data_IF_888523628794
#
_entry.id   IF_888523628794
#
_cell.length_a   1.000
_cell.length_b   1.000
_cell.length_c   1.000
_cell.angle_alpha   90.00
_cell.angle_beta   90.00
_cell.angle_gamma   90.00
#
_symmetry.space_group_name_H-M   'P 1'
#
loop_
_entity.id
_entity.type
_entity.pdbx_description
1 polymer ?
#
# COMPACT_ATOMS: atom_id res chain seq x y z
N UNK A 1 -13.24 46.80 14.12
CA UNK A 1 -12.31 45.52 13.44
C UNK A 1 -13.08 45.22 11.98
N UNK A 2 -12.93 45.66 10.52
CA UNK A 2 -13.47 45.14 9.74
C UNK A 2 -13.79 43.64 9.47
N UNK A 3 -14.68 42.94 9.65
CA UNK A 3 -15.11 41.43 9.59
C UNK A 3 -14.43 41.21 7.91
N UNK A 4 -13.22 40.48 8.18
CA UNK A 4 -12.97 39.60 7.00
C UNK A 4 -13.70 38.27 6.80
N UNK A 5 -14.54 38.87 5.10
CA UNK A 5 -15.38 37.63 4.97
C UNK A 5 -14.24 36.76 4.20
N UNK A 6 -14.56 35.12 4.70
CA UNK A 6 -13.71 34.13 4.33
C UNK A 6 -13.61 34.09 3.10
N UNK A 7 -12.13 34.02 2.15
CA UNK A 7 -12.12 34.02 0.62
C UNK A 7 -12.90 32.83 0.44
N UNK A 8 -13.61 32.43 -0.56
CA UNK A 8 -14.31 31.46 -1.32
C UNK A 8 -13.01 30.54 -1.43
N UNK A 9 -12.93 29.13 -0.91
CA UNK A 9 -11.91 27.70 -1.75
C UNK A 9 -11.85 27.84 -2.57
N UNK A 10 -11.45 28.20 -3.56
CA UNK A 10 -11.00 27.46 -5.32
C UNK A 10 -12.02 25.85 -5.63
N UNK A 11 -12.78 26.07 -6.59
CA UNK A 11 -13.46 24.52 -6.86
C UNK A 11 -12.10 23.54 -6.81
N UNK A 12 -12.34 22.49 -6.70
CA UNK A 12 -11.54 21.84 -6.36
C UNK A 12 -11.63 21.23 -8.47
N UNK A 13 -9.89 20.84 -8.53
CA UNK A 13 -9.76 20.75 -9.97
C UNK A 13 -10.43 19.25 -10.64
N UNK A 14 -10.90 19.61 -11.55
CA UNK A 14 -11.85 18.94 -12.33
C UNK A 14 -11.45 17.05 -12.58
N UNK A 15 -10.35 16.68 -12.26
CA UNK A 15 -10.06 15.51 -12.06
C UNK A 15 -9.43 15.09 -10.85
N UNK A 16 -10.15 16.00 -9.65
CA UNK A 16 -10.30 15.60 -8.32
C UNK A 16 -11.70 15.27 -7.65
N UNK A 17 -12.23 14.06 -7.70
CA UNK A 17 -13.08 13.50 -7.30
C UNK A 17 -13.18 12.30 -6.77
N UNK A 18 -14.12 11.89 -5.84
CA UNK A 18 -14.12 10.12 -5.57
C UNK A 18 -15.01 9.63 -6.89
N UNK A 19 -14.16 8.53 -7.68
CA UNK A 19 -14.77 7.84 -8.68
C UNK A 19 -15.47 6.39 -8.13
N UNK A 20 -16.83 6.61 -8.31
CA UNK A 20 -17.51 5.08 -8.24
C UNK A 20 -17.78 4.15 -9.14
N UNK A 21 -17.51 5.30 -10.36
CA UNK A 21 -18.28 4.70 -11.61
C UNK A 21 -17.35 3.00 -12.40
N UNK A 22 -17.78 2.23 -12.18
CA UNK A 22 -17.91 0.81 -12.36
C UNK A 22 -17.24 0.81 -14.23
N UNK A 23 -17.49 1.64 -14.76
CA UNK A 23 -17.32 2.12 -16.23
C UNK A 23 -16.18 2.00 -16.16
N UNK A 24 -15.54 2.50 -15.47
CA UNK A 24 -14.46 3.26 -15.51
C UNK A 24 -13.07 3.00 -15.80
N UNK A 25 -13.23 1.70 -15.32
CA UNK A 25 -12.06 0.34 -15.41
C UNK A 25 -12.00 -0.27 -16.78
N UNK A 26 -13.03 -0.02 -17.55
CA UNK A 26 -12.96 -0.33 -19.48
C UNK A 26 -12.32 1.30 -19.85
N UNK A 27 -10.76 0.27 -20.66
CA UNK A 27 -9.94 1.42 -21.14
C UNK A 27 -9.81 0.86 -22.49
N UNK A 28 -10.05 2.01 -23.51
CA UNK A 28 -9.49 1.77 -24.86
C UNK A 28 -8.35 1.14 -25.18
N UNK A 29 -8.02 0.09 -26.19
CA UNK A 29 -6.62 -0.82 -26.20
C UNK A 29 -5.68 -0.07 -26.40
N UNK A 30 -5.85 1.18 -27.34
CA UNK A 30 -4.89 2.00 -27.74
C UNK A 30 -4.67 2.64 -26.78
N UNK A 31 -5.41 3.37 -25.86
CA UNK A 31 -4.84 4.18 -24.72
C UNK A 31 -4.21 3.42 -23.81
N UNK A 32 -4.76 1.61 -23.43
CA UNK A 32 -3.38 1.27 -22.73
C UNK A 32 -2.34 0.69 -23.40
N UNK A 33 -2.12 0.72 -24.59
CA UNK A 33 -0.89 0.04 -24.97
C UNK A 33 -0.18 1.47 -25.16
N UNK A 34 -0.30 2.40 -25.41
CA UNK A 34 0.56 3.96 -25.49
C UNK A 34 0.44 4.33 -23.55
N UNK A 35 -0.01 3.48 -22.85
CA UNK A 35 0.29 3.75 -21.57
C UNK A 35 1.54 3.17 -20.95
N UNK A 36 1.35 1.89 -21.55
CA UNK A 36 2.89 0.72 -21.17
C UNK A 36 4.28 1.21 -21.09
N UNK A 37 5.21 1.30 -20.46
CA UNK A 37 5.73 2.35 -20.23
C UNK A 37 7.54 1.19 -21.03
N UNK A 38 8.21 1.65 -21.96
CA UNK A 38 8.82 1.27 -22.43
C UNK A 38 10.25 1.65 -21.93
N UNK A 39 11.05 0.74 -21.09
CA UNK A 39 12.41 1.29 -20.98
C UNK A 39 13.42 1.31 -22.05
N UNK A 40 13.97 2.00 -22.07
CA UNK A 40 15.11 2.10 -23.37
C UNK A 40 16.18 1.44 -23.15
N UNK A 41 17.07 0.95 -21.95
CA UNK A 41 18.00 0.94 -21.27
C UNK A 41 17.29 -0.78 -20.79
N UNK A 42 16.17 -1.24 -21.01
CA UNK A 42 16.02 -2.62 -21.10
C UNK A 42 16.81 -3.61 -21.29
N UNK A 43 17.01 -4.85 -20.51
CA UNK A 43 17.88 -5.83 -21.50
C UNK A 43 17.46 -6.85 -22.19
N UNK A 44 15.91 -6.40 -22.72
CA UNK A 44 15.22 -7.00 -23.69
C UNK A 44 14.82 -5.77 -24.57
N UNK A 45 15.30 -4.73 -24.93
CA UNK A 45 14.81 -3.77 -25.65
C UNK A 45 13.71 -3.66 -26.93
N UNK A 46 13.78 -4.73 -27.60
CA UNK A 46 13.06 -5.07 -28.92
C UNK A 46 11.80 -5.44 -28.18
N UNK A 47 11.40 -6.19 -27.30
CA UNK A 47 10.18 -6.78 -26.58
C UNK A 47 9.04 -5.77 -26.85
N UNK A 48 8.25 -6.79 -26.70
CA UNK A 48 6.81 -5.63 -26.17
C UNK A 48 6.94 -5.32 -25.10
N UNK A 49 6.37 -3.89 -24.48
CA UNK A 49 6.02 -3.51 -23.43
C UNK A 49 4.92 -3.64 -21.95
N UNK A 50 4.73 -5.19 -22.69
CA UNK A 50 3.44 -5.15 -21.41
C UNK A 50 3.92 -7.29 -21.58
N UNK A 51 3.43 -8.17 -20.73
CA UNK A 51 3.59 -9.58 -20.44
C UNK A 51 2.21 -10.25 -20.87
N UNK A 52 2.11 -10.77 -21.96
CA UNK A 52 1.19 -11.46 -21.80
C UNK A 52 0.84 -12.92 -21.30
N UNK A 53 -0.26 -12.56 -21.12
CA UNK A 53 -0.53 -13.83 -19.67
C UNK A 53 -1.58 -14.83 -20.04
N UNK A 54 -1.90 -15.84 -21.36
CA UNK A 54 -2.36 -16.43 -22.04
C UNK A 54 -3.10 -17.52 -21.31
N UNK A 55 -2.29 -17.98 -20.23
CA UNK A 55 -3.01 -19.06 -19.19
C UNK A 55 -4.54 -18.36 -18.39
N UNK A 56 -4.83 -17.12 -18.39
CA UNK A 56 -5.70 -16.50 -17.38
C UNK A 56 -6.53 -16.16 -19.34
N UNK A 57 -6.19 -15.67 -19.85
CA UNK A 57 -6.44 -14.78 -20.89
C UNK A 57 -5.91 -13.05 -20.44
N UNK A 58 -5.21 -12.93 -19.96
CA UNK A 58 -4.94 -11.60 -19.09
C UNK A 58 -3.68 -11.69 -19.97
N UNK A 59 -3.42 -10.23 -19.46
CA UNK A 59 -2.07 -9.09 -19.73
C UNK A 59 -1.60 -8.04 -18.40
N UNK A 60 -0.48 -8.73 -18.04
CA UNK A 60 0.63 -7.67 -16.82
C UNK A 60 1.51 -6.45 -17.54
N UNK A 61 1.12 -5.63 -16.99
CA UNK A 61 2.14 -4.53 -17.73
C UNK A 61 2.56 -3.21 -16.65
N UNK A 62 3.63 -2.63 -16.50
CA UNK A 62 3.66 -1.17 -16.35
C UNK A 62 3.56 -0.39 -16.31
N UNK A 63 2.45 1.25 -16.48
CA UNK A 63 1.69 2.01 -17.06
C UNK A 63 2.39 3.01 -16.24
N UNK A 64 2.19 3.97 -17.24
CA UNK A 64 2.37 5.46 -16.95
C UNK A 64 0.95 5.86 -16.38
N UNK A 65 0.91 6.19 -14.85
CA UNK A 65 -0.39 6.70 -14.51
C UNK A 65 -1.19 7.83 -14.70
N UNK A 66 -0.19 8.47 -15.06
CA UNK A 66 -0.52 10.35 -15.84
C UNK A 66 -1.34 9.62 -16.97
N UNK A 67 -1.47 9.40 -17.48
CA UNK A 67 -2.72 8.77 -18.95
C UNK A 67 -3.97 9.11 -18.70
N UNK A 68 -4.59 9.98 -18.72
CA UNK A 68 -5.71 10.20 -18.51
C UNK A 68 -6.97 8.72 -18.01
N UNK A 69 -6.57 8.06 -19.37
CA UNK A 69 -7.82 6.58 -19.00
C UNK A 69 -7.13 5.67 -18.07
N UNK A 70 -5.84 5.52 -17.99
CA UNK A 70 -5.24 4.71 -16.64
C UNK A 70 -5.54 5.56 -15.42
N UNK A 71 -5.40 6.38 -15.56
CA UNK A 71 -5.73 7.20 -13.69
C UNK A 71 -7.31 7.09 -13.40
N UNK A 72 -8.12 7.57 -14.42
CA UNK A 72 -9.35 6.95 -13.85
C UNK A 72 -9.88 5.64 -13.74
N UNK A 73 -9.32 4.46 -14.18
CA UNK A 73 -9.67 3.42 -14.39
C UNK A 73 -8.88 2.75 -13.20
N UNK A 74 -7.81 3.17 -13.00
CA UNK A 74 -7.11 2.79 -11.30
C UNK A 74 -7.79 3.51 -10.32
N UNK A 75 -8.21 4.50 -10.21
CA UNK A 75 -8.91 5.52 -9.53
C UNK A 75 -10.24 4.62 -9.27
N UNK A 76 -10.79 4.53 -10.12
CA UNK A 76 -12.19 3.83 -10.39
C UNK A 76 -12.67 2.77 -9.51
N UNK A 77 -10.91 1.25 -9.91
CA UNK A 77 -10.92 0.50 -9.12
C UNK A 77 -10.35 0.28 -7.79
N UNK A 78 -9.57 1.31 -7.18
CA UNK A 78 -9.26 1.76 -6.04
C UNK A 78 -10.46 1.88 -4.67
N UNK A 79 -11.25 3.39 -5.56
CA UNK A 79 -12.27 3.77 -4.44
C UNK A 79 -13.43 3.08 -4.44
N UNK A 80 -13.73 1.98 -5.51
CA UNK A 80 -14.48 1.15 -4.89
C UNK A 80 -14.35 0.05 -4.14
N UNK A 81 -13.19 -0.46 -4.51
CA UNK A 81 -12.93 -1.29 -3.07
C UNK A 81 -12.80 -0.38 -1.58
N UNK A 82 -12.29 0.72 -1.48
CA UNK A 82 -12.42 1.43 -0.26
C UNK A 82 -13.77 1.74 0.40
N UNK A 83 -14.99 1.68 -0.67
CA UNK A 83 -15.91 1.57 0.04
C UNK A 83 -16.69 0.59 1.09
N UNK A 84 -16.49 -0.71 0.98
CA UNK A 84 -16.07 -1.37 2.17
C UNK A 84 -15.64 -1.35 3.11
N UNK A 85 -14.73 -0.26 3.38
CA UNK A 85 -13.87 0.19 4.64
C UNK A 85 -14.91 0.77 5.23
N UNK A 86 -16.11 1.50 5.06
CA UNK A 86 -16.82 2.36 5.65
C UNK A 86 -17.58 2.02 6.39
N UNK A 87 -17.87 2.31 8.17
CA UNK A 87 -18.08 2.04 8.74
C UNK A 87 -20.33 2.04 8.61
N UNK A 88 -20.21 3.10 7.93
CA UNK A 88 -21.30 2.75 7.48
C UNK A 88 -22.47 1.38 6.60
N UNK A 89 -21.02 0.77 6.02
CA UNK A 89 -21.43 -0.79 4.92
C UNK A 89 -21.09 -1.64 5.88
N UNK A 90 -20.44 -1.49 7.37
CA UNK A 90 -20.42 -2.58 7.84
C UNK A 90 -18.49 -2.87 7.97
N UNK A 91 -17.59 -1.79 7.73
CA UNK A 91 -16.31 -1.67 7.83
C UNK A 91 -15.96 -1.58 8.83
N UNK A 92 -14.83 -0.95 8.78
CA UNK A 92 -13.96 -0.91 10.14
C UNK A 92 -13.06 0.87 10.33
N UNK A 93 -13.63 1.70 9.08
CA UNK A 93 -13.06 2.83 9.30
C UNK A 93 -14.07 4.27 8.60
N UNK A 94 -13.63 4.58 9.99
CA UNK A 94 -15.32 5.80 9.57
C UNK A 94 -15.17 6.49 7.68
N UNK A 95 -16.52 6.82 7.56
CA UNK A 95 -16.67 7.26 6.19
C UNK A 95 -15.74 8.50 6.38
N UNK A 96 -15.51 9.73 6.71
CA UNK A 96 -15.04 11.07 6.45
C UNK A 96 -13.35 10.35 6.16
N UNK A 97 -12.96 9.58 6.88
CA UNK A 97 -11.64 8.97 6.22
C UNK A 97 -11.58 8.32 5.17
N UNK A 98 -12.14 7.07 4.86
CA UNK A 98 -12.20 6.76 3.66
C UNK A 98 -12.48 7.74 2.81
N UNK A 99 -13.49 8.69 2.34
CA UNK A 99 -13.79 9.69 1.39
C UNK A 99 -12.58 10.74 1.60
N UNK A 100 -11.71 11.26 2.49
CA UNK A 100 -10.55 12.15 2.34
C UNK A 100 -9.69 11.19 1.82
N UNK A 101 -9.25 10.15 2.13
CA UNK A 101 -8.38 9.24 0.94
C UNK A 101 -8.66 8.79 -0.54
N UNK A 102 -10.02 8.70 -0.45
CA UNK A 102 -10.64 8.56 -1.64
C UNK A 102 -10.59 9.71 -2.83
N UNK A 103 -10.53 11.15 -2.42
CA UNK A 103 -10.58 12.37 -2.84
C UNK A 103 -9.04 12.84 -2.91
N UNK A 104 -7.91 12.76 -1.88
CA UNK A 104 -6.86 13.10 -1.66
C UNK A 104 -5.49 12.40 -2.50
N UNK A 105 -5.94 10.93 -2.07
CA UNK A 105 -4.99 10.07 -2.06
C UNK A 105 -5.42 9.09 -3.76
N UNK A 106 -6.42 8.60 -3.68
CA UNK A 106 -6.83 7.98 -4.64
C UNK A 106 -7.49 8.45 -5.97
N UNK A 107 -8.24 9.63 -6.04
CA UNK A 107 -9.05 10.36 -7.50
C UNK A 107 -7.91 10.35 -8.65
N UNK A 108 -8.34 10.49 -9.73
CA UNK A 108 -7.70 10.45 -11.08
C UNK A 108 -6.56 11.81 -10.72
N UNK A 109 -6.60 12.56 -9.86
CA UNK A 109 -5.52 13.08 -9.63
C UNK A 109 -4.66 12.87 -8.94
N UNK A 110 -4.99 11.83 -8.53
CA UNK A 110 -4.05 11.73 -6.60
C UNK A 110 -3.00 10.44 -7.77
N UNK A 111 -3.80 9.44 -8.61
CA UNK A 111 -3.46 8.45 -8.98
C UNK A 111 -2.30 9.01 -9.41
N UNK A 112 -2.51 10.10 -10.51
CA UNK A 112 -1.67 10.68 -11.69
C UNK A 112 -0.32 11.39 -11.32
N UNK A 113 -0.71 12.11 -10.31
CA UNK A 113 0.28 13.03 -9.56
C UNK A 113 1.08 12.87 -7.99
N UNK A 114 0.36 11.82 -7.34
CA UNK A 114 1.08 11.77 -6.10
C UNK A 114 1.56 9.95 -6.03
N UNK A 115 1.26 9.44 -6.81
CA UNK A 115 1.79 7.78 -7.02
C UNK A 115 2.61 8.00 -8.28
N UNK A 116 2.07 8.30 -9.16
CA UNK A 116 2.95 7.74 -10.46
C UNK A 116 4.82 8.33 -10.58
N UNK A 117 4.62 9.40 -9.57
CA UNK A 117 6.35 9.23 -9.43
C UNK A 117 7.38 8.29 -9.13
N UNK A 118 6.98 8.10 -8.12
CA UNK A 118 8.14 7.08 -7.26
C UNK A 118 7.47 5.88 -7.03
N UNK A 119 6.57 5.30 -7.65
CA UNK A 119 6.48 3.83 -8.35
C UNK A 119 5.79 3.45 -9.64
N UNK A 120 6.29 2.25 -10.17
CA UNK A 120 5.85 1.47 -10.88
C UNK A 120 4.59 0.80 -10.68
N UNK A 121 3.50 1.40 -11.31
CA UNK A 121 2.11 1.20 -11.24
C UNK A 121 1.77 -0.58 -12.16
N UNK A 122 1.70 -1.54 -11.58
CA UNK A 122 1.20 -2.65 -12.10
C UNK A 122 -0.30 -2.49 -12.57
N UNK A 123 -0.49 -3.07 -13.93
CA UNK A 123 -1.91 -3.47 -14.05
C UNK A 123 -1.89 -4.71 -14.83
N UNK A 124 -3.25 -5.31 -14.27
CA UNK A 124 -4.18 -6.70 -15.00
C UNK A 124 -5.21 -6.05 -15.58
N UNK A 125 -4.83 -6.70 -16.94
CA UNK A 125 -6.36 -6.49 -17.59
C UNK A 125 -6.98 -8.08 -18.61
N UNK A 126 -7.80 -7.64 -18.79
CA UNK A 126 -8.84 -8.43 -19.43
C UNK A 126 -9.02 -8.23 -20.62
N UNK A 127 -9.33 -9.03 -22.15
CA UNK A 127 -9.82 -8.33 -23.61
C UNK A 127 -11.27 -8.25 -23.11
N UNK A 128 -11.65 -7.60 -23.41
CA UNK A 128 -13.66 -7.34 -23.95
C UNK A 128 -13.97 -7.55 -25.11
N UNK A 129 -13.26 -7.00 -25.58
CA UNK A 129 -13.07 -6.81 -27.59
C UNK A 129 -12.01 -6.34 -28.08
N UNK A 130 -11.91 -5.99 -29.27
CA UNK A 130 -11.06 -5.51 -29.94
C UNK A 130 -10.43 -3.94 -29.64
N UNK A 131 -11.23 -3.50 -29.27
CA UNK A 131 -11.24 -1.99 -28.53
C UNK A 131 -11.05 -1.60 -27.38
N UNK A 132 -11.19 -2.53 -26.75
CA UNK A 132 -11.72 -2.49 -25.30
C UNK A 132 -10.93 -3.56 -24.42
N UNK A 133 -10.04 -2.80 -23.30
CA UNK A 133 -9.71 -4.02 -22.33
C UNK A 133 -10.39 -3.66 -20.71
N UNK A 134 -10.05 -4.58 -19.82
CA UNK A 134 -11.05 -4.41 -18.44
C UNK A 134 -9.60 -4.43 -17.63
N UNK A 135 -9.73 -3.13 -16.47
CA UNK A 135 -8.62 -3.00 -15.88
C UNK A 135 -9.01 -4.38 -14.42
N UNK A 136 -8.71 -5.44 -14.27
CA UNK A 136 -9.19 -6.52 -13.24
C UNK A 136 -8.45 -5.98 -11.92
N UNK A 137 -7.31 -5.85 -11.96
CA UNK A 137 -6.32 -5.72 -11.02
C UNK A 137 -4.99 -4.43 -10.64
N UNK A 138 -4.72 -4.16 -9.85
CA UNK A 138 -3.65 -3.22 -9.77
C UNK A 138 -2.68 -3.26 -8.63
N UNK A 139 -1.59 -2.48 -8.59
CA UNK A 139 -0.57 -2.64 -7.36
C UNK A 139 0.45 -1.90 -7.65
N UNK A 140 0.77 -1.00 -6.87
CA UNK A 140 2.06 0.07 -6.51
C UNK A 140 3.09 -0.18 -6.37
N UNK A 141 4.31 -0.68 -7.01
CA UNK A 141 5.96 -0.96 -6.18
C UNK A 141 6.67 0.12 -6.45
N UNK A 142 7.15 0.60 -5.38
CA UNK A 142 8.21 1.70 -4.86
C UNK A 142 9.32 1.50 -6.16
N UNK A 143 9.62 2.20 -6.93
CA UNK A 143 10.65 1.99 -8.19
C UNK A 143 11.93 1.93 -7.72
N UNK A 144 12.39 2.59 -6.49
CA UNK A 144 13.74 2.16 -5.64
C UNK A 144 13.22 1.11 -4.58
N UNK A 145 14.11 0.61 -3.78
CA UNK A 145 14.09 0.02 -2.74
C UNK A 145 14.54 0.70 -1.13
N UNK A 146 14.68 2.29 -1.88
CA UNK A 146 14.46 3.04 -0.95
C UNK A 146 13.02 3.76 -0.81
N UNK A 147 12.18 3.43 -1.80
CA UNK A 147 10.86 4.48 -1.37
C UNK A 147 9.77 3.81 -0.53
N UNK A 148 9.46 5.11 0.13
CA UNK A 148 8.23 4.80 1.10
C UNK A 148 6.73 5.39 1.00
N UNK A 149 5.81 4.77 0.56
CA UNK A 149 4.64 5.27 -0.54
C UNK A 149 4.11 6.15 1.05
N UNK A 150 3.86 5.59 2.33
CA UNK A 150 3.25 6.03 3.46
C UNK A 150 4.30 6.08 4.60
N UNK A 151 4.46 7.14 5.13
CA UNK A 151 4.77 6.95 6.45
C UNK A 151 3.92 7.44 8.00
N UNK A 152 3.25 8.45 7.34
CA UNK A 152 2.10 8.89 8.54
C UNK A 152 0.88 9.65 7.37
N UNK A 153 -0.29 10.18 8.00
CA UNK A 153 -0.55 10.95 6.90
C UNK A 153 0.06 12.05 6.61
N UNK A 154 0.89 12.81 7.18
CA UNK A 154 1.52 14.05 6.60
C UNK A 154 2.34 13.52 5.82
N UNK A 155 2.90 12.79 5.81
CA UNK A 155 4.47 12.45 5.37
C UNK A 155 4.26 11.17 4.30
N UNK A 156 4.51 11.12 3.24
CA UNK A 156 4.18 10.40 2.28
C UNK A 156 5.15 10.81 1.23
N UNK A 157 5.41 9.20 0.29
CA UNK A 157 6.15 9.38 -1.03
C UNK A 157 8.03 9.51 -0.53
N UNK A 158 8.41 9.10 0.85
CA UNK A 158 9.77 9.62 1.16
C UNK A 158 10.38 8.53 0.91
N UNK A 159 11.71 8.94 0.91
CA UNK A 159 13.20 8.22 0.32
C UNK A 159 13.51 7.22 2.19
N UNK A 160 13.87 6.03 2.32
CA UNK A 160 13.92 5.39 3.58
C UNK A 160 15.60 6.13 4.13
N UNK A 161 16.41 6.44 3.20
CA UNK A 161 17.69 7.04 3.30
C UNK A 161 17.65 7.92 4.06
N UNK A 162 16.76 9.25 3.77
CA UNK A 162 16.37 10.44 4.65
C UNK A 162 15.41 11.22 5.05
N UNK A 163 14.58 9.83 6.01
CA UNK A 163 13.40 10.51 6.49
C UNK A 163 14.06 11.09 7.98
N UNK A 164 14.99 11.18 8.46
CA UNK A 164 15.87 12.05 9.08
C UNK A 164 15.84 13.49 9.22
N UNK A 165 15.91 13.82 7.36
CA UNK A 165 16.32 14.98 6.97
C UNK A 165 14.74 15.78 6.63
N UNK A 166 13.48 14.96 5.99
CA UNK A 166 12.90 14.89 5.47
C UNK A 166 11.05 15.27 6.63
N UNK A 167 11.64 14.82 7.67
CA UNK A 167 10.42 14.40 8.49
C UNK A 167 10.92 15.07 9.87
N UNK A 168 10.27 16.59 9.98
CA UNK A 168 10.22 17.17 11.33
C UNK A 168 9.01 16.04 12.31
N UNK A 169 10.02 15.48 13.14
CA UNK A 169 10.23 14.89 14.41
C UNK A 169 9.81 15.58 15.63
N UNK A 170 9.93 16.76 15.50
CA UNK A 170 9.78 17.39 16.59
C UNK A 170 8.27 18.69 16.33
N UNK A 171 7.64 18.48 15.36
CA UNK A 171 6.31 19.31 14.88
C UNK A 171 5.16 19.25 16.25
N UNK A 172 4.82 20.14 16.44
CA UNK A 172 3.80 20.45 17.48
C UNK A 172 2.39 19.52 16.81
N UNK A 173 1.84 18.96 17.82
CA UNK A 173 0.58 18.58 17.53
C UNK A 173 -0.43 19.71 17.65
N UNK A 174 -0.28 20.35 18.27
CA UNK A 174 -1.43 22.11 18.58
C UNK A 174 -0.65 23.05 18.17
N UNK A 175 -1.53 24.04 19.25
CA UNK A 175 -0.29 24.86 19.50
C UNK A 175 0.54 24.98 20.85
N UNK A 176 0.25 24.30 21.57
CA UNK A 176 1.84 23.99 22.46
C UNK A 176 2.69 23.37 21.93
N UNK A 177 4.25 23.78 22.64
CA UNK A 177 4.91 23.02 21.21
C UNK A 177 5.73 22.04 21.85
N UNK A 178 4.77 21.76 23.56
CA UNK A 178 5.80 20.31 24.38
C UNK A 178 4.55 19.40 24.07
N UNK A 179 3.50 19.45 23.01
CA UNK A 179 3.00 18.48 22.81
C UNK A 179 3.33 18.10 21.11
N UNK A 180 4.15 17.03 21.23
CA UNK A 180 4.96 16.70 19.83
C UNK A 180 4.40 15.56 18.99
N UNK A 181 3.54 15.92 17.64
CA UNK A 181 2.58 15.40 16.63
C UNK A 181 3.42 13.66 17.00
N UNK A 182 4.66 13.60 16.75
CA UNK A 182 5.33 12.05 16.58
C UNK A 182 5.06 11.18 18.63
N UNK A 183 5.12 12.04 19.48
CA UNK A 183 4.68 11.18 20.88
C UNK A 183 3.29 10.87 21.03
N UNK A 184 2.42 10.68 20.13
CA UNK A 184 1.03 9.61 19.58
C UNK A 184 1.15 8.32 18.82
N UNK A 185 2.92 7.99 18.59
CA UNK A 185 2.97 6.75 17.29
C UNK A 185 4.27 6.03 18.37
N UNK A 186 4.61 4.85 18.59
CA UNK A 186 5.24 4.37 18.77
C UNK A 186 5.76 3.49 17.62
N UNK A 187 6.69 3.71 16.40
CA UNK A 187 7.31 3.44 15.80
C UNK A 187 8.59 2.56 15.75
N UNK A 188 8.95 1.07 15.07
CA UNK A 188 9.93 1.17 14.92
C UNK A 188 11.72 2.19 14.89
N UNK A 189 12.70 2.09 14.98
CA UNK A 189 13.55 3.35 14.37
C UNK A 189 14.15 3.44 13.25
N UNK A 190 13.80 4.84 12.62
CA UNK A 190 13.29 5.38 11.79
C UNK A 190 14.60 4.80 10.76
N UNK A 191 15.71 4.51 10.85
CA UNK A 191 17.00 3.99 10.07
C UNK A 191 16.77 2.37 9.62
N UNK A 192 15.90 1.55 10.86
CA UNK A 192 15.37 0.12 10.56
C UNK A 192 13.69 0.34 10.18
N UNK A 193 13.30 1.30 9.89
CA UNK A 193 11.64 1.52 9.83
C UNK A 193 11.36 0.28 8.56
N UNK A 194 12.01 0.50 7.57
CA UNK A 194 11.84 -0.45 6.13
C UNK A 194 13.07 -1.40 5.91
N UNK A 195 12.56 -2.51 5.72
CA UNK A 195 13.55 -3.62 5.67
C UNK A 195 14.24 -3.31 4.71
N UNK A 196 15.71 -3.98 4.41
CA UNK A 196 16.56 -3.37 3.53
C UNK A 196 16.51 -4.38 2.37
N UNK A 197 16.52 -3.88 1.35
CA UNK A 197 16.26 -4.00 -0.38
C UNK A 197 15.04 -4.40 -0.99
N UNK A 198 14.05 -5.07 -0.07
CA UNK A 198 12.34 -4.74 -0.46
C UNK A 198 12.06 -3.86 -1.34
N UNK A 199 11.11 -3.90 -1.80
CA UNK A 199 9.87 -3.17 -2.82
C UNK A 199 8.63 -2.46 -2.02
N UNK A 200 8.60 -1.19 -1.34
CA UNK A 200 7.40 -0.81 -0.73
C UNK A 200 6.09 -0.91 -1.60
N UNK A 201 5.17 -2.18 -1.46
CA UNK A 201 3.90 -2.23 -1.82
C UNK A 201 2.64 -1.21 -1.31
N UNK A 202 1.90 -0.72 -2.17
CA UNK A 202 1.03 -0.20 -1.95
C UNK A 202 -0.44 -0.14 -3.04
N UNK A 203 -1.74 0.18 -2.65
CA UNK A 203 -2.73 0.68 -3.73
C UNK A 203 -3.19 -0.51 -4.12
N UNK A 204 -3.10 -1.81 -3.52
CA UNK A 204 -3.20 -3.34 -4.29
C UNK A 204 -4.51 -3.36 -4.08
N UNK A 205 -4.83 -3.94 -5.23
CA UNK A 205 -6.63 -4.17 -5.31
C UNK A 205 -7.04 -5.00 -6.67
N UNK A 206 -7.78 -5.40 -6.24
CA UNK A 206 -8.72 -6.48 -7.27
C UNK A 206 -10.00 -5.85 -7.15
N UNK A 207 -10.33 -5.51 -8.81
CA UNK A 207 -11.90 -4.76 -8.80
C UNK A 207 -13.23 -5.76 -8.15
N UNK A 208 -13.74 -5.36 -7.54
CA UNK A 208 -14.75 -5.67 -6.38
C UNK A 208 -15.66 -7.09 -7.25
N UNK A 209 -16.08 -7.19 -8.49
CA UNK A 209 -16.46 -7.88 -9.34
C UNK A 209 -15.34 -9.46 -9.97
N UNK A 210 -14.07 -9.31 -9.61
CA UNK A 210 -12.82 -10.42 -9.97
C UNK A 210 -12.58 -10.71 -8.80
N UNK A 211 -13.56 -10.47 -7.31
CA UNK A 211 -12.49 -10.95 -5.76
C UNK A 211 -13.44 -12.44 -5.94
N UNK A 212 -11.93 -13.41 -5.37
CA UNK A 212 -12.47 -14.85 -5.40
C UNK A 212 -12.03 -15.85 -6.41
N UNK A 213 -11.64 -14.68 -7.18
CA UNK A 213 -10.78 -15.70 -8.47
C UNK A 213 -9.23 -16.09 -8.17
N UNK A 214 -8.82 -15.68 -7.28
CA UNK A 214 -7.49 -16.12 -7.15
C UNK A 214 -6.30 -14.67 -7.87
N UNK A 215 -7.10 -14.01 -8.18
CA UNK A 215 -5.87 -12.57 -9.34
C UNK A 215 -5.21 -11.99 -8.27
N UNK A 216 -5.36 -11.81 -6.87
CA UNK A 216 -4.05 -11.22 -5.54
C UNK A 216 -2.96 -12.03 -6.02
N UNK A 217 -3.32 -13.44 -5.92
CA UNK A 217 -1.45 -14.02 -5.63
C UNK A 217 -1.63 -14.12 -6.95
N UNK A 218 -1.94 -14.45 -8.30
CA UNK A 218 -1.80 -14.43 -9.52
C UNK A 218 -0.86 -13.75 -10.12
N UNK A 219 -1.55 -12.18 -9.62
CA UNK A 219 -0.44 -11.36 -10.01
C UNK A 219 0.60 -10.80 -9.13
N UNK A 220 0.56 -11.18 -8.09
CA UNK A 220 1.73 -11.17 -6.99
C UNK A 220 2.87 -12.50 -7.85
N UNK A 221 2.47 -13.34 -8.64
CA UNK A 221 3.34 -14.16 -8.79
C UNK A 221 3.65 -14.19 -10.02
N UNK A 222 3.18 -13.41 -10.91
CA UNK A 222 3.18 -13.07 -12.30
C UNK A 222 4.51 -11.78 -12.21
N UNK A 223 4.26 -10.98 -11.22
CA UNK A 223 4.94 -9.73 -11.10
C UNK A 223 6.84 -10.44 -10.86
N UNK A 224 6.50 -11.30 -9.76
CA UNK A 224 7.75 -11.85 -9.01
C UNK A 224 8.51 -12.62 -10.15
N UNK A 225 7.66 -13.44 -11.16
CA UNK A 225 8.25 -14.56 -12.26
C UNK A 225 8.71 -13.69 -13.72
N UNK A 226 8.29 -12.64 -13.62
CA UNK A 226 7.99 -12.18 -15.02
C UNK A 226 8.96 -10.42 -14.96
N UNK A 227 8.85 -9.81 -13.89
CA UNK A 227 9.55 -8.77 -13.59
C UNK A 227 11.26 -8.32 -12.29
N UNK A 228 10.60 -9.37 -11.58
CA UNK A 228 12.10 -9.69 -10.54
C UNK A 228 13.25 -10.26 -11.13
N UNK A 229 14.33 -9.48 -11.24
CA UNK A 229 15.26 -9.95 -12.04
C UNK A 229 16.40 -11.17 -11.30
N UNK A 230 16.40 -11.11 -10.14
CA UNK A 230 16.93 -11.33 -8.92
C UNK A 230 16.28 -13.48 -9.41
N UNK A 231 14.34 -13.27 -9.12
CA UNK A 231 14.10 -14.42 -9.95
C UNK A 231 14.44 -15.15 -10.85
N UNK A 232 14.35 -14.07 -12.13
CA UNK A 232 14.58 -14.74 -13.42
C UNK A 232 16.27 -15.16 -13.49
N UNK A 233 16.75 -14.64 -13.08
CA UNK A 233 18.30 -14.92 -13.23
C UNK A 233 18.48 -16.52 -12.46
N UNK A 234 17.75 -16.55 -10.89
CA UNK A 234 18.07 -17.91 -10.49
C UNK A 234 17.60 -18.92 -10.81
N UNK A 235 16.85 -18.58 -11.77
CA UNK A 235 15.54 -20.16 -12.53
C UNK A 235 16.20 -19.65 -14.06
N UNK A 236 17.32 -19.09 -14.55
CA UNK A 236 17.97 -19.12 -16.04
C UNK A 236 16.25 -18.32 -16.88
N UNK A 237 15.58 -17.71 -16.63
CA UNK A 237 14.56 -17.66 -17.49
C UNK A 237 14.68 -16.16 -17.93
N UNK A 238 13.95 -15.86 -19.47
CA UNK A 238 14.37 -14.93 -19.98
C UNK A 238 13.58 -14.04 -20.08
N UNK A 239 14.38 -12.83 -20.39
CA UNK A 239 13.84 -11.51 -19.72
C UNK A 239 12.25 -10.82 -21.51
N UNK A 240 11.14 -11.17 -20.96
CA UNK A 240 10.45 -11.39 -22.33
C UNK A 240 9.56 -9.77 -22.23
N UNK A 241 9.69 -8.89 -21.88
CA UNK A 241 9.41 -7.29 -22.45
C UNK A 241 10.41 -6.65 -22.29
N UNK A 242 10.01 -4.96 -22.67
CA UNK A 242 11.02 -3.93 -22.53
C UNK A 242 10.77 -2.81 -21.43
N UNK A 243 9.77 -3.62 -20.57
CA UNK A 243 10.28 -2.76 -19.09
C UNK A 243 11.45 -2.96 -18.12
N UNK A 244 11.21 -2.31 -17.38
CA UNK A 244 11.76 -1.94 -15.87
C UNK A 244 11.44 -3.50 -15.22
N UNK A 245 12.84 -3.92 -14.66
CA UNK A 245 13.01 -4.95 -13.72
C UNK A 245 12.56 -4.49 -12.01
N UNK A 246 12.32 -5.40 -11.16
CA UNK A 246 12.57 -5.57 -10.49
C UNK A 246 13.80 -5.86 -9.77
N UNK A 247 14.88 -5.46 -8.48
CA UNK A 247 16.08 -6.06 -8.25
C UNK A 247 15.83 -5.66 -6.88
N UNK A 248 15.99 -6.23 -5.88
CA UNK A 248 15.93 -6.74 -4.61
C UNK A 248 15.39 -7.88 -4.06
N UNK A 249 14.83 -7.92 -2.79
CA UNK A 249 14.83 -9.02 -2.13
C UNK A 249 13.38 -9.62 -2.10
N UNK A 250 12.53 -8.83 -2.13
CA UNK A 250 10.90 -9.03 -1.99
C UNK A 250 10.56 -7.79 -2.24
N UNK A 251 8.56 -7.81 -1.83
CA UNK A 251 7.52 -7.02 -1.30
C UNK A 251 7.41 -6.44 0.20
N UNK A 252 7.54 -5.41 0.98
CA UNK A 252 7.15 -4.85 2.03
C UNK A 252 6.31 -4.46 2.02
N UNK A 253 4.96 -4.28 3.22
CA UNK A 253 4.11 -3.50 3.01
C UNK A 253 3.68 -3.09 4.67
N UNK A 254 3.31 -1.86 4.60
CA UNK A 254 2.78 -1.32 6.11
C UNK A 254 1.09 -1.60 5.90
N UNK A 255 0.63 -2.14 6.56
CA UNK A 255 -1.05 -2.05 6.84
C UNK A 255 -1.90 -2.01 7.88
N UNK A 256 -2.86 -1.93 8.28
CA UNK A 256 -4.04 -1.58 8.89
C UNK A 256 -4.23 -3.22 9.68
N UNK A 257 -4.51 -3.28 10.86
CA UNK A 257 -4.31 -4.49 11.47
C UNK A 257 -5.45 -5.76 11.21
N UNK A 258 -6.55 -5.27 10.47
CA UNK A 258 -7.37 -6.10 9.56
C UNK A 258 -7.15 -7.09 8.37
N UNK A 259 -5.64 -6.14 7.16
CA UNK A 259 -5.06 -6.71 6.48
C UNK A 259 -4.34 -7.58 6.84
N UNK A 260 -3.79 -8.15 7.87
CA UNK A 260 -2.56 -9.00 8.25
C UNK A 260 -2.88 -10.40 7.35
N UNK A 261 -3.75 -11.11 8.09
CA UNK A 261 -4.84 -12.31 7.82
C UNK A 261 -4.30 -12.38 6.36
N UNK A 262 -5.27 -11.65 5.62
CA UNK A 262 -4.96 -11.33 3.92
C UNK A 262 -3.82 -11.45 3.25
N UNK A 263 -3.11 -10.54 3.95
CA UNK A 263 -1.45 -10.73 3.48
C UNK A 263 -1.00 -12.13 3.70
N UNK A 264 -1.01 -12.92 4.90
CA UNK A 264 -0.64 -14.22 5.04
C UNK A 264 -1.06 -15.14 4.23
N UNK A 265 -2.30 -15.19 3.82
CA UNK A 265 -3.05 -15.84 2.73
C UNK A 265 -2.56 -15.72 1.63
N UNK A 266 -1.87 -14.47 1.00
CA UNK A 266 -1.26 -14.23 -0.21
C UNK A 266 0.31 -14.87 0.08
N UNK A 267 1.26 -14.92 1.22
CA UNK A 267 2.06 -15.52 1.38
C UNK A 267 3.14 -14.74 2.31
N UNK A 268 2.70 -13.43 2.39
CA UNK A 268 3.58 -12.85 3.09
C UNK A 268 3.78 -13.29 4.52
N UNK A 269 4.59 -12.75 5.07
CA UNK A 269 5.22 -12.95 6.56
C UNK A 269 5.52 -12.07 7.58
N UNK A 270 4.93 -12.08 8.82
CA UNK A 270 5.28 -10.57 9.37
C UNK A 270 6.54 -10.78 9.83
N UNK A 271 6.79 -9.19 9.61
CA UNK A 271 7.97 -8.38 10.30
C UNK A 271 7.87 -8.48 11.54
N UNK A 272 8.58 -9.35 12.05
CA UNK A 272 8.52 -8.95 13.90
C UNK A 272 9.07 -7.60 14.82
N UNK A 273 8.58 -7.31 15.20
CA UNK A 273 8.89 -6.50 15.67
C UNK A 273 9.32 -4.82 14.98
N UNK A 274 8.45 -4.91 13.81
CA UNK A 274 7.88 -4.11 13.04
C UNK A 274 6.66 -3.37 13.30
N UNK A 275 6.01 -3.68 14.22
CA UNK A 275 4.50 -3.33 14.57
C UNK A 275 4.42 -1.65 15.35
N UNK A 276 3.56 -1.18 14.83
CA UNK A 276 3.68 0.56 15.26
C UNK A 276 2.49 0.98 16.07
N UNK A 277 2.46 1.59 16.94
CA UNK A 277 1.24 1.98 17.82
C UNK A 277 1.16 3.26 17.77
N UNK A 278 -0.51 3.46 17.53
CA UNK A 278 -0.84 4.71 18.43
C UNK A 278 -0.90 5.26 19.68
N UNK A 279 -0.30 5.90 20.57
CA UNK A 279 0.03 6.05 22.21
C UNK A 279 -1.31 7.34 22.33
N UNK A 280 -2.40 6.89 23.07
CA UNK A 280 -3.36 7.65 23.97
C UNK A 280 -2.26 9.07 24.60
N UNK A 281 -2.74 10.05 24.58
CA UNK A 281 -2.14 10.85 25.51
C UNK A 281 -3.61 11.91 26.04
N UNK A 282 -3.18 12.28 27.58
CA UNK A 282 -3.93 13.25 27.93
C UNK A 282 -4.69 14.10 27.31
N UNK A 283 -4.05 14.89 26.45
CA UNK A 283 -3.95 15.63 25.39
C UNK A 283 -4.14 15.27 24.06
N UNK A 284 -4.69 14.09 23.98
CA UNK A 284 -5.20 13.63 22.25
C UNK A 284 -5.40 12.07 22.74
N UNK A 285 -6.93 12.19 23.33
CA UNK A 285 -7.64 10.40 23.57
C UNK A 285 -7.84 10.30 22.22
N UNK A 286 -7.49 8.78 22.05
CA UNK A 286 -7.64 7.92 21.06
C UNK A 286 -9.44 8.26 20.62
N UNK A 287 -10.04 7.89 19.33
CA UNK A 287 -11.12 7.54 19.22
C UNK A 287 -11.97 6.46 19.91
N UNK A 288 -12.87 6.33 20.42
CA UNK A 288 -13.10 5.06 20.52
C UNK A 288 -13.40 4.14 19.92
N UNK A 289 -13.02 2.29 20.04
CA UNK A 289 -13.50 1.39 19.42
C UNK A 289 -14.58 0.50 19.68
N UNK A 290 -15.18 0.36 18.48
CA UNK A 290 -16.61 -1.20 18.53
C UNK A 290 -16.22 -2.21 17.61
N UNK A 291 -16.76 -3.11 18.24
CA UNK A 291 -17.13 -4.34 17.58
C UNK A 291 -18.45 -4.18 17.51
N UNK A 292 -19.40 -4.30 16.02
CA UNK A 292 -20.51 -4.22 16.05
C UNK A 292 -20.86 -2.57 16.95
N UNK A 293 -21.99 -2.83 17.90
CA UNK A 293 -22.46 -1.64 18.75
C UNK A 293 -21.93 -1.98 19.79
N UNK A 294 -20.74 -3.01 20.14
CA UNK A 294 -20.18 -3.09 21.80
C UNK A 294 -18.53 -2.25 21.90
N UNK A 295 -19.09 -1.01 22.40
CA UNK A 295 -17.24 -0.39 22.75
C UNK A 295 -16.48 -1.28 23.36
N UNK A 296 -15.16 -1.77 22.77
CA UNK A 296 -13.97 -2.21 23.49
C UNK A 296 -12.64 -1.47 23.60
N UNK A 297 -11.74 -2.00 24.10
CA UNK A 297 -10.78 -1.85 25.12
C UNK A 297 -9.47 -1.65 24.05
N UNK A 298 -8.59 -1.13 23.78
CA UNK A 298 -7.50 -1.21 23.14
C UNK A 298 -6.58 -2.34 23.50
N UNK A 299 -6.92 -3.07 24.64
CA UNK A 299 -6.48 -4.22 24.45
C UNK A 299 -7.34 -4.88 24.35
N UNK A 300 -8.57 -4.87 24.08
CA UNK A 300 -9.17 -5.88 23.37
C UNK A 300 -9.25 -5.96 21.87
N UNK A 301 -9.01 -4.24 21.76
CA UNK A 301 -8.29 -4.47 20.34
C UNK A 301 -6.66 -5.50 19.52
N UNK A 302 -6.20 -4.70 20.39
CA UNK A 302 -4.83 -5.37 20.27
C UNK A 302 -4.57 -7.36 19.98
N UNK A 303 -5.23 -7.69 21.47
CA UNK A 303 -5.60 -8.96 21.43
C UNK A 303 -6.40 -9.62 20.62
N UNK A 304 -7.10 -8.94 19.71
CA UNK A 304 -7.98 -9.33 18.41
C UNK A 304 -7.61 -9.99 17.21
N UNK A 305 -6.07 -9.05 16.90
CA UNK A 305 -5.44 -9.29 16.23
C UNK A 305 -3.71 -9.86 16.41
N UNK A 306 -4.08 -10.36 17.87
CA UNK A 306 -2.93 -11.75 18.01
C UNK A 306 -2.09 -11.16 18.83
N UNK A 307 -2.12 -10.05 19.34
CA UNK A 307 -0.89 -9.25 19.93
C UNK A 307 -0.92 -9.47 21.61
N UNK A 308 -0.51 -9.93 22.50
CA UNK A 308 0.95 -10.56 22.52
C UNK A 308 1.42 -11.79 22.09
N UNK A 309 0.34 -12.82 21.89
CA UNK A 309 0.27 -14.21 22.02
C UNK A 309 1.37 -14.96 20.77
N UNK A 310 1.19 -13.70 19.71
CA UNK A 310 1.90 -13.88 18.26
C UNK A 310 3.71 -14.13 18.66
N UNK A 311 4.08 -13.71 19.90
CA UNK A 311 5.13 -13.84 20.18
C UNK A 311 5.62 -14.65 21.61
N UNK A 312 5.04 -15.16 22.33
CA UNK A 312 4.85 -15.53 23.46
C UNK A 312 4.61 -17.26 23.25
N UNK A 313 5.62 -17.93 23.59
CA UNK A 313 5.81 -19.04 22.79
C UNK A 313 5.77 -19.63 21.89
N UNK A 314 6.65 -18.37 20.97
CA UNK A 314 6.37 -19.12 19.77
C UNK A 314 8.09 -18.52 19.29
N UNK A 315 9.02 -19.65 19.03
CA UNK A 315 10.62 -19.08 18.19
C UNK A 315 10.41 -18.01 17.53
N UNK A 316 11.33 -17.21 17.62
CA UNK A 316 11.43 -16.28 16.72
C UNK A 316 12.02 -16.90 15.33
N UNK A 317 11.82 -16.21 14.01
CA UNK A 317 12.20 -16.40 12.60
C UNK A 317 13.28 -16.50 12.68
N UNK A 318 14.29 -17.83 12.18
CA UNK A 318 15.69 -17.81 11.63
C UNK A 318 16.16 -17.14 10.75
N UNK A 319 15.29 -16.25 10.03
CA UNK A 319 15.88 -15.19 9.19
C UNK A 319 16.17 -13.70 10.02
N UNK A 320 17.14 -14.30 11.04
CA UNK A 320 17.21 -12.70 11.84
C UNK A 320 17.31 -10.98 11.58
N UNK A 321 18.04 -10.92 10.36
CA UNK A 321 18.62 -9.67 9.69
C UNK A 321 17.16 -8.79 9.15
N UNK A 322 16.29 -9.03 8.46
CA UNK A 322 15.37 -8.37 8.56
C UNK A 322 14.26 -7.95 9.66
N UNK A 323 14.14 -8.90 10.36
CA UNK A 323 13.32 -8.84 11.72
C UNK A 323 14.24 -7.78 12.82
N UNK A 324 13.62 -7.34 13.62
CA UNK A 324 13.68 -6.29 14.96
C UNK A 324 13.28 -7.06 16.15
N UNK A 325 14.03 -8.23 16.32
CA UNK A 325 13.62 -8.86 17.14
C UNK A 325 13.84 -8.33 18.59
N UNK A 326 14.76 -7.60 18.73
CA UNK A 326 15.38 -6.55 19.70
C UNK A 326 14.03 -5.79 20.21
N UNK A 327 13.06 -5.46 19.08
CA UNK A 327 11.69 -4.93 19.32
C UNK A 327 10.61 -5.57 19.96
N UNK A 328 10.90 -6.59 19.80
CA UNK A 328 9.71 -8.12 20.29
C UNK A 328 8.91 -7.28 21.95
N UNK A 329 10.08 -7.44 22.66
CA UNK A 329 10.28 -6.88 24.08
C UNK A 329 8.72 -5.67 24.57
N UNK A 330 9.37 -4.80 23.55
CA UNK A 330 8.27 -3.25 23.86
C UNK A 330 7.23 -3.80 22.88
N UNK A 331 7.22 -4.09 21.68
CA UNK A 331 5.86 -4.30 21.24
C UNK A 331 4.85 -5.37 22.39
N UNK A 332 5.73 -6.55 22.88
CA UNK A 332 4.62 -6.94 24.16
C UNK A 332 4.12 -6.31 24.86
N UNK A 333 5.33 -5.57 25.62
CA UNK A 333 4.31 -4.28 26.24
C UNK A 333 3.59 -3.47 25.87
N UNK A 334 3.69 -2.47 24.66
CA UNK A 334 2.98 -1.78 24.67
C UNK A 334 1.70 -2.45 24.03
N UNK A 335 1.86 -3.78 23.63
CA UNK A 335 0.36 -4.45 22.95
C UNK A 335 -0.45 -4.54 24.63
N UNK A 336 0.33 -4.85 25.76
CA UNK A 336 -0.30 -5.06 27.27
C UNK A 336 -1.07 -3.68 27.48
N UNK A 337 -0.88 -2.30 26.80
CA UNK A 337 -0.48 -1.01 27.54
C UNK A 337 -2.24 -1.23 27.39
N UNK A 338 -3.29 -0.17 28.19
CA UNK A 338 -4.53 0.32 27.80
C UNK A 338 -4.50 1.63 26.97
N UNK A 339 -3.52 2.31 27.06
CA UNK A 339 -3.09 3.57 26.81
C UNK A 339 -2.52 2.91 24.91
N UNK A 340 -2.05 2.09 24.72
CA UNK A 340 -1.32 1.93 23.40
C UNK A 340 -2.41 1.03 22.47
N UNK A 341 -2.52 1.88 21.38
CA UNK A 341 -3.38 0.66 20.05
C UNK A 341 -2.90 0.97 19.13
N UNK A 342 -2.83 -1.02 18.22
CA UNK A 342 -1.79 -1.44 17.45
C UNK A 342 -2.32 -0.50 16.20
N UNK A 343 -1.74 -0.18 15.20
CA UNK A 343 -1.62 0.88 14.11
C UNK A 343 -1.48 0.06 13.26
N UNK A 344 -0.25 -0.68 12.84
CA UNK A 344 0.85 -0.96 11.55
C UNK A 344 1.18 -2.16 12.18
N UNK A 345 0.93 -3.61 11.08
CA UNK A 345 1.60 -4.46 10.71
C UNK A 345 2.69 -4.17 9.91
N UNK A 346 3.92 -4.63 10.29
CA UNK A 346 4.87 -4.60 8.47
C UNK A 346 5.18 -6.23 8.45
N UNK A 347 4.45 -6.17 6.91
CA UNK A 347 4.83 -7.61 6.16
C UNK A 347 5.71 -7.82 5.09
N UNK A 348 6.23 -8.89 4.81
CA UNK A 348 7.30 -9.26 4.07
C UNK A 348 7.21 -10.49 3.00
N UNK A 349 7.39 -10.17 1.66
CA UNK A 349 6.92 -11.64 0.63
C UNK A 349 8.75 -11.32 -0.03
N UNK A 350 9.54 -12.75 -0.05
CA UNK A 350 10.35 -13.01 -0.86
C UNK A 350 10.02 -13.55 -2.04
N UNK A 351 10.64 -12.66 -3.09
CA UNK A 351 10.79 -13.00 -4.41
C UNK A 351 11.37 -14.63 -4.36
N UNK A 352 12.33 -14.68 -3.93
CA UNK A 352 13.63 -15.94 -3.29
C UNK A 352 12.30 -16.28 -2.36
N UNK A 353 11.67 -17.26 -2.31
CA UNK A 353 11.51 -17.94 -0.86
C UNK A 353 9.81 -17.98 -0.37
N UNK A 354 9.14 -17.32 -1.74
CA UNK A 354 7.80 -17.08 -0.92
C UNK A 354 6.63 -18.18 -1.75
N UNK A 355 7.26 -19.55 -1.02
CA UNK A 355 5.96 -20.97 -1.01
C UNK A 355 5.57 -21.36 -2.24
N UNK A 356 5.55 -22.76 -2.26
CA UNK A 356 6.26 -23.62 -2.62
C UNK A 356 6.76 -24.11 -3.87
#
# INVERSE_FOLDING_TARGET
MPSSSPTPRPAPPADQYINLRAEDRFVPTRALRAAYIRYEESRSPSAINYVPLPERGLELGIVDSGAPALARAISSTLCRSLERAKNERGGHLPTAVVERVQLEIISPRGVARLWGTHGHRFVLTREVDRETRELVATILVGRSKDTIFFFTGRYNNLRHSTIAEEVDFTQPAGRDPHQRWFDLFAFPDVERFKPRAYHHIANFVVAPEHRGQGLSRFLLDAIVRKYSRDHLEARGAPIEHSQHLLCGRGFWQIGDPPWLSRMQALGFYLRWGGESFFLERDWAPLPPIYEGARRITNLEYNRAFGLPQRYEGRAPPASGAAHLLDRVPEVIRLARDPRAKLQYFQTMFDFLGGAP
#
